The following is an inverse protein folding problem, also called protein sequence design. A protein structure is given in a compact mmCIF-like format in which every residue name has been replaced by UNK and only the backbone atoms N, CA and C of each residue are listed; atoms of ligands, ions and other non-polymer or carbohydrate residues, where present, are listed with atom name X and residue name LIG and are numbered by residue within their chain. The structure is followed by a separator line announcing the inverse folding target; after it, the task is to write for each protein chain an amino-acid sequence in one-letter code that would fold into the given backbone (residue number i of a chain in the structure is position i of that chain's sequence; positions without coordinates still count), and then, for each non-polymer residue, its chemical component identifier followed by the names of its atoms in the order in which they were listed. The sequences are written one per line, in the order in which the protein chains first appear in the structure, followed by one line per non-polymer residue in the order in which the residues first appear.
data_IF_352500993720
#
_entry.id   IF_352500993720
#
_cell.length_a   1.000
_cell.length_b   1.000
_cell.length_c   1.000
_cell.angle_alpha   90.00
_cell.angle_beta   90.00
_cell.angle_gamma   90.00
#
_symmetry.space_group_name_H-M   'P 1'
#
loop_
_entity.id
_entity.type
_entity.pdbx_description
1 polymer ?
#
# COMPACT_ATOMS: atom_id res chain seq x y z
N UNK A 1 -2.45 -4.52 -3.32
CA UNK A 1 -3.06 -3.81 -4.72
C UNK A 1 -4.41 -2.84 -4.89
N UNK A 2 -5.38 -3.48 -3.89
CA UNK A 2 -6.49 -2.15 -3.85
C UNK A 2 -6.29 -0.84 -4.20
N UNK A 3 -5.59 0.02 -3.74
CA UNK A 3 -5.29 1.75 -3.80
C UNK A 3 -4.45 1.63 -4.95
N UNK A 4 -4.05 0.86 -5.48
CA UNK A 4 -3.13 1.00 -6.80
C UNK A 4 -4.77 0.68 -7.78
N UNK A 5 -4.96 0.04 -7.87
CA UNK A 5 -5.86 -0.01 -8.81
C UNK A 5 -7.39 0.50 -8.86
N UNK A 6 -7.71 1.53 -7.50
CA UNK A 6 -8.35 2.33 -7.40
C UNK A 6 -7.56 3.67 -7.89
N UNK A 7 -6.53 3.83 -7.87
CA UNK A 7 -5.38 4.99 -7.93
C UNK A 7 -5.65 5.04 -10.07
N UNK A 8 -5.51 3.84 -10.49
CA UNK A 8 -5.48 3.67 -12.16
C UNK A 8 -6.43 3.48 -12.56
N UNK A 9 -7.72 3.45 -11.94
CA UNK A 9 -9.35 3.72 -12.30
C UNK A 9 -9.68 4.67 -12.22
N UNK A 10 -8.94 5.71 -11.43
CA UNK A 10 -9.02 7.21 -11.26
C UNK A 10 -8.87 8.11 -12.64
N UNK A 11 -7.61 7.66 -13.44
CA UNK A 11 -6.97 8.15 -14.22
C UNK A 11 -7.27 7.59 -15.96
N UNK A 12 -7.13 8.67 -16.70
CA UNK A 12 -7.71 8.47 -17.78
C UNK A 12 -7.22 7.31 -18.53
N UNK A 13 -8.19 6.20 -19.08
CA UNK A 13 -6.98 4.97 -20.00
C UNK A 13 -6.05 5.04 -20.89
N UNK A 14 -5.07 4.98 -20.80
CA UNK A 14 -3.96 4.82 -21.41
C UNK A 14 -4.41 4.51 -23.39
N UNK A 15 -4.26 4.95 -23.87
CA UNK A 15 -4.34 4.74 -25.66
C UNK A 15 -2.88 4.28 -25.83
N UNK A 16 -3.39 3.40 -27.16
CA UNK A 16 -2.25 2.24 -27.80
C UNK A 16 -1.19 3.71 -28.68
N UNK A 17 -0.20 3.50 -28.57
CA UNK A 17 0.66 4.23 -29.14
C UNK A 17 1.37 4.03 -30.55
N UNK A 18 1.47 4.76 -31.58
CA UNK A 18 2.01 4.00 -32.42
C UNK A 18 3.51 4.70 -32.54
N UNK A 19 4.34 3.89 -32.96
CA UNK A 19 5.95 4.04 -32.96
C UNK A 19 6.54 3.71 -34.71
N UNK A 20 6.45 4.74 -34.98
CA UNK A 20 6.77 4.47 -36.42
C UNK A 20 8.13 3.33 -37.58
N UNK A 21 8.38 2.39 -36.36
CA UNK A 21 9.13 1.56 -36.68
C UNK A 21 8.79 -0.03 -36.49
N UNK A 22 7.74 0.11 -35.59
CA UNK A 22 7.40 -1.06 -35.07
C UNK A 22 6.20 -0.85 -35.67
N UNK A 23 5.67 -2.33 -36.16
CA UNK A 23 4.52 -3.16 -36.54
C UNK A 23 3.32 -2.80 -35.71
N UNK A 24 1.84 -2.33 -36.58
CA UNK A 24 1.06 -2.49 -35.40
C UNK A 24 0.62 -3.39 -34.76
N UNK A 25 1.23 -4.74 -34.82
CA UNK A 25 0.78 -5.59 -34.31
C UNK A 25 1.24 -5.88 -32.65
N UNK A 26 2.55 -5.20 -32.88
CA UNK A 26 4.08 -5.28 -32.24
C UNK A 26 4.10 -3.87 -30.89
N UNK A 27 3.31 -3.24 -31.65
CA UNK A 27 3.76 -1.69 -30.37
C UNK A 27 2.86 -2.09 -29.24
N UNK A 28 2.18 -2.79 -28.77
CA UNK A 28 1.80 -3.13 -27.57
C UNK A 28 3.02 -4.07 -26.87
N UNK A 29 3.60 -4.41 -26.89
CA UNK A 29 5.24 -4.64 -26.82
C UNK A 29 6.10 -3.67 -26.46
N UNK A 30 6.04 -2.60 -26.80
CA UNK A 30 6.84 -1.29 -26.16
C UNK A 30 6.30 -0.82 -24.91
N UNK A 31 7.31 -0.51 -24.00
CA UNK A 31 7.32 -0.33 -23.17
C UNK A 31 7.19 1.23 -23.05
N UNK A 32 5.98 2.08 -22.22
CA UNK A 32 6.18 3.45 -22.43
C UNK A 32 6.41 3.71 -20.89
N UNK A 33 6.67 4.98 -21.14
CA UNK A 33 6.44 5.91 -19.71
C UNK A 33 4.85 7.04 -19.38
N UNK A 34 4.71 6.62 -18.11
CA UNK A 34 4.08 7.69 -17.42
C UNK A 34 4.46 7.96 -16.08
N UNK A 35 3.96 8.98 -15.34
CA UNK A 35 4.13 9.19 -14.36
C UNK A 35 3.74 8.24 -13.18
N UNK A 36 4.63 7.22 -13.13
CA UNK A 36 4.64 6.20 -12.23
C UNK A 36 4.34 6.67 -10.82
N UNK A 37 5.56 7.19 -10.24
CA UNK A 37 6.15 8.19 -9.24
C UNK A 37 5.08 8.53 -8.34
N UNK A 38 4.37 9.75 -9.51
CA UNK A 38 2.98 10.43 -8.88
C UNK A 38 2.09 9.07 -8.69
N UNK A 39 1.46 8.44 -9.49
CA UNK A 39 0.44 7.41 -9.32
C UNK A 39 0.39 6.38 -8.23
N UNK A 40 1.99 6.05 -7.75
CA UNK A 40 2.52 5.63 -7.03
C UNK A 40 1.98 6.46 -5.69
N UNK A 41 2.21 7.81 -5.39
CA UNK A 41 1.73 8.67 -4.22
C UNK A 41 0.82 8.15 -3.96
N UNK A 42 -0.19 8.70 -5.23
CA UNK A 42 -1.71 8.81 -5.06
C UNK A 42 -2.11 7.65 -4.31
N UNK A 43 -1.30 6.28 -4.71
CA UNK A 43 -1.67 4.83 -4.14
C UNK A 43 -2.21 4.91 -2.71
N UNK A 44 -0.49 5.15 -2.26
CA UNK A 44 -0.18 5.49 -1.23
C UNK A 44 -1.06 5.99 -0.05
N UNK A 45 -1.24 7.50 -0.60
CA UNK A 45 -2.55 8.73 0.19
C UNK A 45 -3.59 8.03 0.11
N UNK A 46 -3.79 7.06 -0.89
CA UNK A 46 -5.57 6.45 -0.31
C UNK A 46 -5.00 5.01 0.18
N UNK A 47 -4.06 4.25 0.29
CA UNK A 47 -3.89 3.63 1.50
C UNK A 47 -3.59 3.70 2.82
N UNK A 48 -3.12 4.87 3.31
CA UNK A 48 -3.73 5.62 4.17
C UNK A 48 -4.58 5.79 5.27
N UNK A 49 -5.53 6.77 3.99
CA UNK A 49 -6.84 7.51 4.37
C UNK A 49 -7.76 5.59 4.68
N UNK A 50 -7.14 4.59 3.64
CA UNK A 50 -8.15 3.53 3.97
C UNK A 50 -8.17 2.79 5.40
N UNK A 51 -6.54 2.93 5.92
CA UNK A 51 -6.05 2.45 7.41
C UNK A 51 -6.52 3.25 8.45
N UNK A 52 -8.01 2.87 8.42
CA UNK A 52 -8.54 3.37 9.93
C UNK A 52 -7.91 1.74 10.93
N UNK A 53 -7.24 0.71 9.96
CA UNK A 53 -6.57 -0.14 10.95
C UNK A 53 -5.01 -0.31 11.20
N UNK A 54 -5.08 1.12 11.23
CA UNK A 54 -3.08 1.19 12.23
C UNK A 54 -3.44 1.82 13.62
N UNK A 55 -4.85 1.86 14.45
CA UNK A 55 -4.65 1.63 15.37
C UNK A 55 -4.68 0.68 16.71
N UNK A 56 -3.20 0.64 17.15
CA UNK A 56 -3.07 0.09 17.98
C UNK A 56 -3.82 -0.53 18.45
N UNK A 57 -4.00 -1.76 19.21
CA UNK A 57 -5.25 -1.99 20.31
C UNK A 57 -5.15 -0.95 21.35
N UNK A 58 -5.99 -0.48 21.68
CA UNK A 58 -5.73 0.09 23.12
C UNK A 58 -5.44 -0.52 24.03
N UNK A 59 -5.06 -0.59 24.85
CA UNK A 59 -4.82 -1.34 25.81
C UNK A 59 -6.19 -1.41 27.07
N UNK A 60 -6.55 -1.99 26.70
CA UNK A 60 -8.18 -2.33 27.34
C UNK A 60 -7.88 -2.94 28.48
N UNK A 61 -7.41 -2.63 29.91
CA UNK A 61 -7.30 -3.98 30.68
C UNK A 61 -5.50 -4.34 30.64
N UNK A 62 -5.24 -4.39 32.49
CA UNK A 62 -3.78 -5.35 32.59
C UNK A 62 -2.43 -4.24 32.02
N UNK A 63 -1.99 -3.41 33.37
CA UNK A 63 -0.95 -3.09 33.20
C UNK A 63 0.07 -4.73 32.49
N UNK A 64 0.66 -3.97 31.57
CA UNK A 64 1.78 -5.06 30.74
C UNK A 64 2.88 -5.15 31.47
N UNK A 65 3.17 -4.46 32.59
CA UNK A 65 4.87 -4.01 33.77
C UNK A 65 4.38 -5.69 34.00
N UNK A 66 5.53 -6.78 33.87
CA UNK A 66 5.54 -7.83 34.55
C UNK A 66 5.52 -7.31 36.36
N UNK A 67 4.79 -8.38 36.95
CA UNK A 67 5.13 -8.16 38.45
C UNK A 67 6.45 -8.01 38.71
N UNK A 68 6.50 -7.14 40.32
CA UNK A 68 7.58 -6.89 40.88
C UNK A 68 8.33 -8.26 41.24
N UNK A 69 9.56 -8.22 41.14
CA UNK A 69 10.59 -9.37 41.86
C UNK A 69 10.30 -9.81 42.78
N UNK A 70 9.27 -8.83 43.81
CA UNK A 70 9.24 -9.17 45.42
C UNK A 70 7.78 -9.74 45.94
N UNK A 71 7.19 -10.15 44.35
CA UNK A 71 6.06 -10.64 44.28
C UNK A 71 5.89 -12.04 43.68
N UNK A 72 7.24 -12.93 43.42
CA UNK A 72 7.62 -13.97 43.12
C UNK A 72 7.25 -14.93 44.39
N UNK A 73 6.05 -16.26 43.92
CA UNK A 73 6.06 -16.68 45.04
C UNK A 73 7.19 -17.54 44.90
N UNK A 74 7.78 -17.71 46.44
CA UNK A 74 9.03 -18.81 47.03
C UNK A 74 8.37 -20.23 46.26
N UNK A 75 9.33 -20.42 45.67
CA UNK A 75 8.99 -21.98 44.81
C UNK A 75 9.01 -23.06 46.15
N UNK A 76 8.32 -24.27 46.35
CA UNK A 76 8.39 -25.08 47.42
C UNK A 76 9.48 -25.75 46.74
#
# INVERSE_FOLDING_TARGET
MGPFMDTLRSEARPQLKNFPKVKADDVHNIQTHVAYLDLLRKAQERQVHSSDCHLSPVAVGAILTPPSSTEKPANP
#
